data_IF_860090679972
#
_entry.id   IF_860090679972
#
_cell.length_a   1.000
_cell.length_b   1.000
_cell.length_c   1.000
_cell.angle_alpha   90.00
_cell.angle_beta   90.00
_cell.angle_gamma   90.00
#
_symmetry.space_group_name_H-M   'P 1'
#
loop_
_entity.id
_entity.type
_entity.pdbx_description
1 polymer ?
#
# COMPACT_ATOMS: atom_id res chain seq x y z
N UNK A 1 33.72 5.61 -40.80
CA UNK A 1 32.14 5.12 -40.51
C UNK A 1 31.91 5.09 -38.89
N UNK A 2 31.51 6.08 -37.77
CA UNK A 2 31.89 5.70 -36.62
C UNK A 2 30.27 4.97 -35.93
N UNK A 3 30.51 3.78 -35.54
CA UNK A 3 29.35 2.75 -34.68
C UNK A 3 29.35 3.54 -33.26
N UNK A 4 28.80 4.51 -33.16
CA UNK A 4 28.73 5.39 -31.55
C UNK A 4 26.73 5.47 -30.97
N UNK A 5 26.36 4.05 -31.42
CA UNK A 5 24.92 3.95 -30.92
C UNK A 5 24.87 2.39 -30.90
N UNK A 6 25.12 1.84 -29.48
CA UNK A 6 24.66 0.69 -28.85
C UNK A 6 25.64 0.53 -28.15
N UNK A 7 25.78 0.52 -26.44
CA UNK A 7 24.57 0.26 -25.97
C UNK A 7 24.32 1.00 -24.94
N UNK A 8 23.55 2.06 -24.54
CA UNK A 8 23.10 2.62 -23.30
C UNK A 8 22.39 1.53 -22.71
N UNK A 9 22.31 0.54 -21.83
CA UNK A 9 22.01 -0.27 -20.64
C UNK A 9 21.01 0.41 -20.39
N UNK A 10 19.62 0.05 -20.75
CA UNK A 10 18.78 0.66 -20.14
C UNK A 10 18.63 0.04 -18.57
N UNK A 11 19.00 0.98 -17.47
CA UNK A 11 18.94 1.12 -16.08
C UNK A 11 17.64 0.58 -16.26
N UNK A 12 17.27 -0.72 -15.91
CA UNK A 12 15.87 -0.64 -15.62
C UNK A 12 16.01 -0.76 -13.94
N UNK A 13 15.22 0.32 -13.59
CA UNK A 13 15.18 1.13 -12.36
C UNK A 13 13.90 -0.15 -12.23
N UNK A 14 14.60 -0.84 -11.44
CA UNK A 14 13.52 -2.36 -10.31
C UNK A 14 13.28 -1.18 -9.27
N UNK A 15 12.36 -0.62 -9.30
CA UNK A 15 11.38 -0.35 -7.85
C UNK A 15 10.90 -1.14 -7.62
N UNK A 16 11.64 -1.87 -6.51
CA UNK A 16 11.28 -3.13 -6.04
C UNK A 16 10.55 -2.30 -4.97
N UNK A 17 9.25 -2.46 -5.09
CA UNK A 17 8.15 -2.03 -4.35
C UNK A 17 8.42 -3.22 -3.24
N UNK A 18 8.66 -2.84 -2.05
CA UNK A 18 8.76 -3.48 -1.02
C UNK A 18 7.77 -4.24 -0.75
N UNK A 19 6.93 -5.56 -1.43
CA UNK A 19 5.88 -6.07 -0.64
C UNK A 19 5.66 -7.01 0.61
N UNK A 20 5.12 -5.82 1.49
CA UNK A 20 4.89 -6.34 2.83
C UNK A 20 3.37 -7.22 3.09
N UNK A 21 3.38 -8.58 2.94
CA UNK A 21 2.64 -9.26 2.93
C UNK A 21 1.57 -9.16 4.26
N UNK A 22 2.34 -8.80 5.56
CA UNK A 22 1.34 -8.80 6.89
C UNK A 22 0.85 -7.40 7.13
N UNK A 23 1.21 -6.34 6.17
CA UNK A 23 0.44 -4.90 5.98
C UNK A 23 -0.61 -4.95 4.96
N UNK A 24 -0.87 -5.91 4.46
CA UNK A 24 -2.09 -6.05 3.09
C UNK A 24 -2.76 -6.80 3.87
N UNK A 25 -2.69 -8.10 4.77
CA UNK A 25 -3.16 -9.17 5.58
C UNK A 25 -4.20 -8.21 6.62
N UNK A 26 -3.50 -7.42 7.38
CA UNK A 26 -4.08 -6.38 8.36
C UNK A 26 -4.54 -5.59 7.63
N UNK A 27 -5.02 -5.25 6.15
CA UNK A 27 -5.60 -4.10 6.21
C UNK A 27 -7.07 -4.71 5.51
N UNK A 28 -6.79 -6.21 4.97
CA UNK A 28 -7.72 -7.51 4.58
C UNK A 28 -9.04 -7.14 5.60
N UNK A 29 -8.23 -7.72 6.69
CA UNK A 29 -8.82 -7.68 8.19
C UNK A 29 -9.75 -6.33 8.30
N UNK A 30 -8.81 -5.14 8.73
CA UNK A 30 -9.59 -4.07 8.66
C UNK A 30 -11.12 -3.67 8.17
N UNK A 31 -11.00 -3.89 6.02
CA UNK A 31 -12.10 -4.10 5.92
C UNK A 31 -12.92 -4.92 6.00
N UNK A 32 -12.40 -5.98 6.75
CA UNK A 32 -13.32 -7.12 6.35
C UNK A 32 -14.46 -6.48 8.07
N UNK A 33 -13.87 -6.07 8.97
CA UNK A 33 -14.52 -5.68 9.67
C UNK A 33 -15.51 -4.39 10.07
N UNK A 34 -14.73 -3.80 8.76
CA UNK A 34 -15.56 -2.29 8.15
C UNK A 34 -17.17 -2.83 7.62
N UNK A 35 -16.71 -4.03 6.65
CA UNK A 35 -17.79 -4.84 5.62
C UNK A 35 -18.59 -5.51 6.59
N UNK A 36 -18.23 -6.19 7.31
CA UNK A 36 -19.16 -6.89 8.84
C UNK A 36 -20.49 -5.49 9.59
N UNK A 37 -19.51 -4.97 9.69
CA UNK A 37 -20.08 -3.98 10.39
C UNK A 37 -21.43 -3.35 9.91
N UNK A 38 -21.10 -2.96 8.50
CA UNK A 38 -21.94 -2.21 7.40
C UNK A 38 -23.54 -3.61 7.42
N UNK A 39 -23.08 -4.19 7.22
CA UNK A 39 -24.44 -5.43 7.12
C UNK A 39 -25.41 -5.63 8.27
N UNK A 40 -23.88 -5.88 9.66
CA UNK A 40 -25.11 -5.60 11.06
C UNK A 40 -24.85 -4.72 11.91
N UNK A 41 -25.23 -3.47 11.91
CA UNK A 41 -24.91 -2.38 12.19
C UNK A 41 -26.04 -2.49 13.72
N UNK A 42 -26.76 -2.98 13.87
CA UNK A 42 -27.30 -3.31 15.32
C UNK A 42 -26.76 -4.39 16.29
N UNK A 43 -25.80 -5.10 15.73
CA UNK A 43 -25.60 -6.63 16.75
C UNK A 43 -24.36 -5.99 17.67
N UNK A 44 -23.56 -5.29 15.88
CA UNK A 44 -21.49 -4.80 16.61
C UNK A 44 -21.69 -3.38 16.62
N UNK A 45 -21.89 -2.82 17.68
CA UNK A 45 -21.36 -1.66 18.25
C UNK A 45 -20.00 -1.46 17.89
N UNK A 46 -19.20 -0.99 17.31
CA UNK A 46 -17.55 -0.78 17.21
C UNK A 46 -17.08 -0.88 15.61
N UNK A 47 -18.02 -0.18 14.70
CA UNK A 47 -17.44 -1.25 13.44
C UNK A 47 -16.33 0.62 13.08
N UNK A 48 -16.42 1.48 12.90
CA UNK A 48 -15.37 2.62 13.10
C UNK A 48 -14.10 2.10 13.74
N UNK A 49 -13.87 1.36 14.39
CA UNK A 49 -12.39 0.58 14.61
C UNK A 49 -11.62 0.49 13.37
N UNK A 50 -13.07 -0.22 12.60
CA UNK A 50 -11.56 -1.18 10.87
C UNK A 50 -11.62 0.19 10.46
N UNK A 51 -12.55 1.30 10.29
CA UNK A 51 -12.60 2.37 9.43
C UNK A 51 -11.17 3.18 9.87
N UNK A 52 -10.98 3.78 11.33
CA UNK A 52 -9.60 4.14 11.30
C UNK A 52 -8.85 3.59 11.08
N UNK A 53 -8.14 1.84 11.82
CA UNK A 53 -6.88 1.24 11.08
C UNK A 53 -6.72 0.71 9.94
N UNK A 54 -8.00 0.61 8.97
CA UNK A 54 -7.87 0.83 7.98
C UNK A 54 -7.01 2.03 7.25
N UNK A 55 -7.83 3.24 7.27
CA UNK A 55 -7.19 4.45 7.44
C UNK A 55 -5.90 4.98 7.37
N UNK A 56 -5.36 4.48 8.72
CA UNK A 56 -4.00 4.79 9.49
C UNK A 56 -2.65 3.40 8.58
N UNK A 57 -3.39 2.48 8.36
CA UNK A 57 -2.19 1.69 7.74
C UNK A 57 -2.05 2.04 6.41
N UNK A 58 -3.70 2.47 5.77
CA UNK A 58 -3.03 2.91 4.18
C UNK A 58 -2.30 4.35 4.13
N UNK A 59 -2.24 5.15 5.14
CA UNK A 59 -1.85 6.69 4.93
C UNK A 59 -0.05 6.79 5.53
N UNK A 60 -0.09 5.24 6.34
CA UNK A 60 1.52 4.98 6.11
C UNK A 60 2.16 4.66 5.31
N UNK A 61 1.37 3.44 4.55
CA UNK A 61 1.86 2.93 3.52
C UNK A 61 2.35 4.02 2.58
N UNK A 62 1.43 4.85 2.39
CA UNK A 62 1.38 5.42 1.06
C UNK A 62 2.48 7.39 1.13
N UNK A 63 2.15 7.46 2.48
CA UNK A 63 3.51 8.48 3.24
C UNK A 63 4.76 7.59 2.91
N UNK A 64 4.64 6.46 3.09
CA UNK A 64 6.40 5.85 3.23
C UNK A 64 6.72 5.66 1.88
N UNK A 65 6.17 5.81 0.70
CA UNK A 65 6.14 4.96 -0.62
C UNK A 65 6.39 6.75 -1.20
N UNK A 66 5.46 7.60 -1.07
CA UNK A 66 6.30 9.01 -1.19
C UNK A 66 7.17 9.77 -0.77
N UNK A 67 7.62 9.23 0.20
CA UNK A 67 9.25 9.94 1.34
C UNK A 67 10.29 9.09 0.06
N UNK A 68 10.11 7.60 -0.01
CA UNK A 68 11.03 7.00 -0.55
C UNK A 68 11.34 7.53 -2.68
N UNK A 69 10.44 7.71 -2.86
CA UNK A 69 10.61 8.67 -4.44
C UNK A 69 11.05 9.82 -4.34
N UNK A 70 10.56 10.52 -3.05
CA UNK A 70 11.20 11.81 -2.90
C UNK A 70 12.34 12.32 -2.39
N UNK A 71 13.17 10.89 -2.23
CA UNK A 71 14.32 10.54 -1.86
C UNK A 71 15.44 10.15 -2.73
N UNK A 72 14.68 10.07 -3.95
CA UNK A 72 15.77 9.76 -5.23
C UNK A 72 15.60 10.99 -6.10
#
# INVERSE_FOLDING_TARGET
MPRSVAERGHVADRSSRQFLPEIQALRAVAVTLVVVYHFWPRVLTGGFVGVDAFFVISGFLITSHLLREADR
#
